data_IF_243943047849
#
_entry.id   IF_243943047849
#
_cell.length_a   1.000
_cell.length_b   1.000
_cell.length_c   1.000
_cell.angle_alpha   90.00
_cell.angle_beta   90.00
_cell.angle_gamma   90.00
#
_symmetry.space_group_name_H-M   'P 1'
#
loop_
_entity.id
_entity.type
_entity.pdbx_description
1 polymer ?
#
# COMPACT_ATOMS: atom_id res chain seq x y z
N UNK A 1 0.22 -6.28 -7.04
CA UNK A 1 1.27 -5.46 -7.24
C UNK A 1 2.51 -6.22 -8.30
N UNK A 2 2.60 -7.15 -8.52
CA UNK A 2 3.46 -7.79 -9.73
C UNK A 2 3.08 -7.50 -10.73
N UNK A 3 1.46 -8.19 -10.82
CA UNK A 3 0.53 -7.43 -12.01
C UNK A 3 0.70 -6.05 -12.84
N UNK A 4 1.03 -5.52 -11.86
CA UNK A 4 0.89 -3.35 -11.90
C UNK A 4 2.80 -3.34 -12.61
N UNK A 5 3.55 -4.24 -12.55
CA UNK A 5 4.90 -3.70 -12.52
C UNK A 5 5.83 -4.12 -11.82
N UNK A 6 4.89 -3.60 -10.04
CA UNK A 6 6.22 -3.59 -9.03
C UNK A 6 7.43 -4.69 -9.12
N UNK A 7 8.65 -4.14 -8.62
CA UNK A 7 9.40 -5.15 -8.82
C UNK A 7 10.40 -5.41 -7.66
N UNK A 8 9.91 -3.90 -7.20
CA UNK A 8 10.70 -4.46 -5.28
C UNK A 8 9.86 -3.63 -4.25
N UNK A 9 9.63 -4.73 -3.21
CA UNK A 9 8.99 -4.91 -1.98
C UNK A 9 9.60 -4.77 -0.90
N UNK A 10 8.94 -3.27 -0.12
CA UNK A 10 9.29 -2.98 0.90
C UNK A 10 8.64 -3.10 2.08
N UNK A 11 8.86 -3.95 3.21
CA UNK A 11 8.20 -4.48 3.94
C UNK A 11 8.71 -4.19 5.20
N UNK A 12 7.57 -2.88 5.75
CA UNK A 12 7.44 -2.01 7.00
C UNK A 12 6.99 -3.03 8.11
N UNK A 13 7.97 -3.62 9.23
CA UNK A 13 7.47 -4.90 10.05
C UNK A 13 7.60 -4.53 10.88
N UNK A 14 6.39 -5.13 12.57
CA UNK A 14 6.49 -4.75 13.89
C UNK A 14 7.30 -5.80 14.30
N UNK A 15 7.53 -5.72 16.26
CA UNK A 15 7.75 -6.91 16.87
C UNK A 15 7.02 -8.52 16.18
N UNK A 16 7.50 -9.57 16.49
CA UNK A 16 7.13 -10.88 15.74
C UNK A 16 6.32 -11.04 14.77
N UNK A 17 6.61 -10.24 13.50
CA UNK A 17 6.67 -11.05 12.04
C UNK A 17 7.68 -11.61 11.74
N UNK A 18 8.73 -12.24 11.71
CA UNK A 18 9.44 -12.49 11.49
C UNK A 18 9.17 -13.92 9.87
N UNK A 19 8.08 -14.65 10.34
CA UNK A 19 7.12 -15.39 9.78
C UNK A 19 6.72 -14.56 8.32
N UNK A 20 6.77 -13.53 8.28
CA UNK A 20 6.16 -12.69 6.30
C UNK A 20 7.97 -12.41 5.75
N UNK A 21 8.74 -12.32 6.66
CA UNK A 21 10.31 -12.41 6.00
C UNK A 21 10.19 -14.08 5.53
N UNK A 22 10.18 -14.90 6.20
CA UNK A 22 10.10 -16.62 6.11
C UNK A 22 9.80 -16.83 4.97
N UNK A 23 8.24 -16.60 4.77
CA UNK A 23 7.24 -16.78 3.96
C UNK A 23 7.85 -16.49 2.45
N UNK A 24 8.78 -15.32 2.25
CA UNK A 24 9.46 -14.96 1.06
C UNK A 24 10.91 -15.24 0.99
N UNK A 25 10.93 -15.93 2.04
CA UNK A 25 12.36 -16.92 1.70
C UNK A 25 12.48 -18.31 1.25
N UNK A 26 13.84 -18.51 0.93
CA UNK A 26 13.70 -20.10 0.52
C UNK A 26 13.65 -21.19 1.60
N UNK A 27 12.40 -21.86 1.91
CA UNK A 27 12.53 -22.76 3.00
C UNK A 27 13.12 -24.35 2.06
N UNK A 28 14.10 -24.81 3.13
CA UNK A 28 15.32 -25.25 2.32
C UNK A 28 14.78 -26.64 3.05
N UNK A 29 13.80 -27.14 4.10
CA UNK A 29 13.63 -28.35 4.42
C UNK A 29 12.36 -28.92 3.78
N UNK A 30 11.26 -28.05 3.14
CA UNK A 30 10.34 -27.83 3.02
C UNK A 30 10.68 -28.67 1.28
N UNK A 31 11.49 -27.42 0.37
CA UNK A 31 12.00 -27.85 -0.66
C UNK A 31 12.45 -29.29 -0.77
N UNK A 32 13.54 -29.49 0.07
CA UNK A 32 14.04 -31.18 0.20
C UNK A 32 12.64 -31.99 0.27
N UNK A 33 11.98 -31.60 1.38
CA UNK A 33 10.58 -33.01 1.72
C UNK A 33 9.64 -33.42 1.00
N UNK A 34 9.79 -31.79 -0.12
CA UNK A 34 9.00 -32.10 -1.64
C UNK A 34 9.21 -32.73 -2.80
N UNK A 35 10.61 -32.56 -2.71
CA UNK A 35 11.37 -33.76 -3.72
C UNK A 35 11.71 -34.86 -3.24
N UNK A 36 11.64 -35.20 -2.35
CA UNK A 36 12.01 -36.66 -1.73
C UNK A 36 10.13 -37.55 -2.00
N UNK A 37 8.87 -36.48 -1.85
CA UNK A 37 7.95 -37.04 -1.58
C UNK A 37 7.36 -37.31 -3.41
N UNK A 38 8.63 -36.44 -4.33
CA UNK A 38 8.11 -36.39 -5.65
C UNK A 38 6.73 -35.17 -6.29
N UNK A 39 6.81 -34.35 -5.14
CA UNK A 39 5.70 -33.45 -5.01
C UNK A 39 5.72 -32.25 -5.99
N UNK A 40 5.49 -32.59 -7.80
CA UNK A 40 6.30 -31.71 -8.29
C UNK A 40 5.73 -30.45 -8.05
N UNK A 41 4.24 -30.52 -8.27
CA UNK A 41 3.01 -29.46 -8.98
C UNK A 41 3.15 -28.45 -7.41
N UNK A 42 3.28 -28.69 -6.02
CA UNK A 42 3.63 -27.83 -5.03
C UNK A 42 5.16 -27.18 -5.10
N UNK A 43 6.22 -27.86 -5.96
CA UNK A 43 7.79 -27.36 -5.91
C UNK A 43 7.64 -25.92 -6.84
N UNK A 44 6.39 -26.39 -7.80
CA UNK A 44 6.26 -25.40 -8.78
C UNK A 44 5.37 -24.26 -8.57
N UNK A 45 4.20 -24.86 -7.87
CA UNK A 45 4.03 -23.19 -7.05
C UNK A 45 5.11 -22.26 -6.12
N UNK A 46 5.88 -22.88 -4.99
CA UNK A 46 6.80 -22.40 -4.47
C UNK A 46 7.90 -21.47 -5.28
N UNK A 47 8.36 -22.43 -6.40
CA UNK A 47 9.31 -21.41 -7.25
C UNK A 47 8.58 -20.55 -8.02
N UNK A 48 7.40 -20.20 -8.79
CA UNK A 48 6.91 -19.32 -9.01
C UNK A 48 6.85 -18.05 -8.24
N UNK A 49 6.59 -17.72 -7.10
CA UNK A 49 6.06 -17.17 -6.16
C UNK A 49 7.63 -16.68 -5.33
N UNK A 50 8.50 -17.50 -5.59
CA UNK A 50 9.78 -17.30 -4.41
C UNK A 50 9.73 -15.58 -5.75
N UNK A 51 10.58 -14.68 -4.61
CA UNK A 51 10.86 -13.36 -5.23
C UNK A 51 12.60 -13.61 -5.89
N UNK A 52 12.90 -12.87 -6.94
CA UNK A 52 14.42 -12.84 -7.19
C UNK A 52 15.11 -11.98 -6.44
N UNK A 53 16.53 -12.44 -6.39
CA UNK A 53 17.93 -11.89 -5.43
C UNK A 53 17.79 -10.71 -5.22
N UNK A 54 17.57 -9.75 -4.22
CA UNK A 54 17.41 -8.28 -4.21
C UNK A 54 15.73 -8.02 -4.51
N UNK A 55 14.68 -8.33 -4.67
CA UNK A 55 13.74 -7.91 -5.09
C UNK A 55 12.89 -7.75 -3.68
N UNK A 56 12.98 -7.92 -2.52
CA UNK A 56 12.65 -7.81 -1.40
C UNK A 56 13.83 -6.74 -0.17
N UNK A 57 13.07 -5.96 0.54
CA UNK A 57 13.57 -5.55 1.48
C UNK A 57 12.75 -5.28 2.82
N UNK A 58 13.36 -5.52 3.74
CA UNK A 58 12.45 -5.87 4.84
C UNK A 58 13.13 -4.40 6.66
N UNK A 59 12.07 -3.45 6.79
CA UNK A 59 12.66 -2.40 7.93
C UNK A 59 11.49 -2.67 8.44
N UNK A 60 11.89 -1.83 9.85
CA UNK A 60 11.80 -1.57 10.84
C UNK A 60 10.61 -0.97 11.84
N UNK A 61 9.22 -0.68 11.97
CA UNK A 61 8.52 0.08 12.72
C UNK A 61 8.88 0.34 14.10
N UNK A 62 9.64 0.94 15.13
CA UNK A 62 9.70 0.28 16.27
C UNK A 62 8.78 0.73 17.46
N UNK A 63 8.12 1.86 17.13
CA UNK A 63 6.66 2.17 17.47
C UNK A 63 5.49 2.12 16.74
N UNK A 64 4.44 1.57 17.06
CA UNK A 64 3.21 2.03 16.22
C UNK A 64 2.41 3.40 16.11
N UNK A 65 3.26 4.80 15.73
CA UNK A 65 2.91 5.88 15.57
C UNK A 65 2.34 6.09 14.49
N UNK A 66 1.03 5.22 13.63
CA UNK A 66 0.44 5.08 12.69
C UNK A 66 1.01 5.35 11.06
N UNK A 67 0.28 4.60 10.06
CA UNK A 67 0.65 4.54 8.92
C UNK A 67 1.74 5.52 7.96
N UNK A 68 1.61 6.74 8.17
CA UNK A 68 2.66 7.93 7.95
C UNK A 68 3.92 7.51 8.63
N UNK A 69 4.12 7.37 10.10
CA UNK A 69 5.43 6.97 10.45
C UNK A 69 6.08 5.15 9.68
N UNK A 70 4.77 5.08 9.83
CA UNK A 70 5.53 3.30 8.83
C UNK A 70 6.51 3.42 7.11
N UNK A 71 5.40 4.62 6.65
CA UNK A 71 5.92 4.94 5.41
C UNK A 71 6.96 5.54 5.41
N UNK A 72 7.00 6.57 6.31
CA UNK A 72 8.27 7.08 6.47
C UNK A 72 9.96 6.47 6.96
N UNK A 73 9.43 5.21 7.59
CA UNK A 73 10.48 4.08 8.21
C UNK A 73 11.15 3.57 6.79
N UNK A 74 10.56 3.62 5.52
CA UNK A 74 10.88 3.07 4.64
C UNK A 74 11.53 4.08 3.45
N UNK A 75 11.99 5.38 4.44
CA UNK A 75 12.20 6.59 3.24
C UNK A 75 13.96 6.39 2.54
N UNK A 76 14.84 5.80 3.29
CA UNK A 76 16.41 5.29 2.98
C UNK A 76 16.23 4.09 1.74
N UNK A 77 15.25 3.41 1.98
CA UNK A 77 15.17 2.04 0.86
C UNK A 77 14.52 2.64 -0.27
N UNK A 78 13.45 3.53 -0.09
CA UNK A 78 12.87 3.63 -1.46
C UNK A 78 13.49 5.08 -2.35
N UNK A 79 14.50 5.99 -1.22
CA UNK A 79 15.36 7.01 -1.72
C UNK A 79 14.46 8.25 -2.32
N UNK A 80 14.71 8.82 -3.22
CA UNK A 80 13.94 9.56 -4.53
C UNK A 80 13.03 9.05 -5.90
N UNK A 81 12.38 8.00 -5.34
CA UNK A 81 11.58 7.50 -6.45
C UNK A 81 9.99 7.40 -6.39
N UNK A 82 9.01 7.76 -7.07
CA UNK A 82 7.95 7.50 -6.86
C UNK A 82 7.49 6.03 -6.67
N UNK A 83 6.62 5.71 -5.28
CA UNK A 83 5.99 4.47 -4.71
C UNK A 83 5.24 4.04 -4.63
N UNK A 84 4.53 2.90 -4.49
CA UNK A 84 3.24 2.59 -4.03
C UNK A 84 3.19 2.25 -2.68
N UNK A 85 1.87 2.49 -2.02
CA UNK A 85 1.78 1.83 -0.49
C UNK A 85 0.75 1.16 -0.95
N UNK A 86 0.53 -0.04 -0.12
CA UNK A 86 0.01 -1.38 -0.12
C UNK A 86 -0.12 -1.81 1.61
N UNK A 87 -1.80 -1.29 1.84
CA UNK A 87 -2.43 -2.07 2.99
C UNK A 87 -2.52 -3.44 3.13
N UNK A 88 -1.89 -4.53 3.31
CA UNK A 88 -1.89 -5.70 3.22
C UNK A 88 -3.25 -6.48 4.01
N UNK A 89 -3.96 -5.43 4.76
CA UNK A 89 -5.20 -6.07 5.43
C UNK A 89 -6.57 -5.85 4.22
N UNK A 90 -6.51 -5.23 3.66
CA UNK A 90 -7.06 -4.78 2.23
C UNK A 90 -7.25 -5.91 1.12
N UNK A 91 -8.10 -6.64 0.65
CA UNK A 91 -7.66 -7.50 -0.81
C UNK A 91 -8.64 -6.84 -1.36
N UNK A 92 -8.35 -6.18 -2.55
CA UNK A 92 -8.71 -5.58 -3.71
C UNK A 92 -8.71 -6.30 -5.10
N UNK A 93 -10.09 -6.90 -5.41
CA UNK A 93 -10.06 -7.95 -6.26
C UNK A 93 -10.77 -7.57 -7.82
N UNK A 94 -10.00 -6.92 -8.59
CA UNK A 94 -10.26 -6.83 -10.20
C UNK A 94 -9.45 -6.92 -10.94
N UNK A 95 -10.29 -6.88 -12.57
CA UNK A 95 -9.34 -7.50 -13.26
C UNK A 95 -9.79 -6.55 -14.49
N UNK A 96 -8.40 -5.52 -15.04
CA UNK A 96 -6.92 -5.57 -14.44
C UNK A 96 -7.03 -4.93 -12.79
N UNK A 97 -6.00 -5.20 -12.26
CA UNK A 97 -6.01 -5.28 -10.27
C UNK A 97 -6.13 -3.41 -10.23
N UNK A 98 -6.44 -2.98 -9.10
CA UNK A 98 -6.24 -1.75 -8.73
C UNK A 98 -5.14 -0.70 -9.12
N UNK A 99 -3.78 -1.57 -8.38
CA UNK A 99 -2.90 -1.12 -8.52
C UNK A 99 -2.54 -0.47 -10.50
N UNK A 100 -2.48 -1.82 -11.07
CA UNK A 100 -2.80 -1.68 -12.58
C UNK A 100 -2.76 -0.66 -13.20
N UNK A 101 -4.41 -0.19 -12.57
CA UNK A 101 -5.42 0.95 -13.00
C UNK A 101 -4.44 2.05 -12.75
N UNK A 102 -4.29 2.42 -11.50
CA UNK A 102 -3.39 3.61 -11.33
C UNK A 102 -2.41 3.67 -11.45
N UNK A 103 -1.42 2.94 -11.80
CA UNK A 103 -0.08 3.13 -12.72
C UNK A 103 -0.78 4.04 -13.85
N UNK A 104 -1.40 3.50 -14.54
CA UNK A 104 -2.02 3.72 -15.82
C UNK A 104 -2.40 4.80 -15.97
N UNK A 105 -3.37 5.21 -15.10
CA UNK A 105 -4.09 6.68 -14.82
C UNK A 105 -2.75 7.61 -14.53
N UNK A 106 -1.69 7.12 -13.55
CA UNK A 106 -0.49 8.18 -13.36
C UNK A 106 -0.10 8.84 -14.67
N UNK A 107 0.19 7.53 -15.47
CA UNK A 107 0.84 8.06 -16.45
C UNK A 107 0.47 8.78 -17.99
N UNK A 108 -1.03 8.93 -17.40
CA UNK A 108 -1.96 10.30 -17.95
C UNK A 108 -1.69 11.39 -17.54
N UNK A 109 -1.42 11.76 -16.50
CA UNK A 109 -1.56 13.01 -15.42
C UNK A 109 0.09 13.70 -15.39
N UNK A 110 0.69 12.93 -15.60
CA UNK A 110 2.12 13.13 -15.66
C UNK A 110 2.91 12.77 -14.52
N UNK A 111 4.33 12.27 -14.46
CA UNK A 111 4.99 12.23 -13.55
C UNK A 111 5.12 12.50 -11.91
N UNK A 112 4.25 13.61 -12.08
CA UNK A 112 4.43 13.60 -10.46
C UNK A 112 2.71 13.74 -9.62
N UNK A 113 2.16 13.05 -10.18
CA UNK A 113 0.61 12.90 -9.63
C UNK A 113 0.57 11.99 -8.77
N UNK A 114 0.68 12.50 -7.02
CA UNK A 114 -0.06 11.36 -6.07
C UNK A 114 -1.33 10.62 -6.81
N UNK A 115 -1.51 9.69 -6.40
CA UNK A 115 -2.67 9.27 -6.62
C UNK A 115 -3.36 8.36 -5.38
N UNK A 116 -4.78 7.96 -5.75
CA UNK A 116 -4.99 7.74 -4.25
C UNK A 116 -6.33 6.74 -4.38
N UNK A 117 -6.60 5.49 -4.46
CA UNK A 117 -8.01 4.66 -4.74
C UNK A 117 -8.48 5.20 -4.25
N UNK A 118 -9.95 5.03 -4.46
CA UNK A 118 -11.23 5.41 -3.19
C UNK A 118 -12.50 4.48 -3.87
N UNK A 119 -13.21 4.06 -2.67
CA UNK A 119 -14.53 3.18 -3.42
C UNK A 119 -15.72 3.70 -2.70
N UNK A 120 -16.66 3.73 -3.45
CA UNK A 120 -17.88 4.24 -2.58
C UNK A 120 -18.58 2.84 -1.41
N UNK A 121 -18.61 4.18 -0.42
CA UNK A 121 -19.24 3.49 0.87
C UNK A 121 -20.93 3.78 0.93
N UNK A 122 -21.49 3.00 1.80
CA UNK A 122 -22.45 3.49 2.23
C UNK A 122 -22.64 4.91 3.01
N UNK A 123 -23.73 6.29 2.64
CA UNK A 123 -23.58 7.24 3.78
C UNK A 123 -23.46 6.97 5.30
N UNK A 124 -23.75 5.91 5.53
CA UNK A 124 -23.97 5.61 6.94
C UNK A 124 -22.62 5.05 7.54
N UNK A 125 -21.89 4.54 6.95
CA UNK A 125 -20.64 4.36 7.37
C UNK A 125 -19.53 5.10 7.12
N UNK A 126 -19.46 6.25 6.13
CA UNK A 126 -18.48 7.01 5.81
C UNK A 126 -17.93 7.19 7.68
N UNK A 127 -18.58 7.51 8.67
CA UNK A 127 -17.64 8.08 9.63
C UNK A 127 -16.47 6.52 10.02
N UNK A 128 -16.38 5.44 9.40
CA UNK A 128 -15.70 4.99 9.72
C UNK A 128 -14.41 4.92 8.90
N UNK A 129 -14.28 5.55 8.06
CA UNK A 129 -13.36 5.33 6.58
C UNK A 129 -12.57 7.05 7.08
N UNK A 130 -11.60 6.95 5.78
CA UNK A 130 -10.67 8.60 5.70
C UNK A 130 -11.84 8.57 4.05
N UNK A 131 -12.71 10.10 4.21
CA UNK A 131 -12.86 10.12 2.89
C UNK A 131 -12.68 11.41 2.43
N UNK A 132 -12.69 11.44 0.73
CA UNK A 132 -12.24 12.50 0.38
C UNK A 132 -13.07 13.55 -0.01
N UNK A 133 -13.20 14.61 -0.76
CA UNK A 133 -14.07 15.49 -1.63
C UNK A 133 -13.40 15.03 -3.16
N UNK A 134 -14.21 15.50 -3.73
CA UNK A 134 -14.09 15.80 -5.44
C UNK A 134 -14.51 16.60 -5.56
N UNK A 135 -13.17 16.90 -6.23
CA UNK A 135 -12.97 18.07 -7.43
C UNK A 135 -13.16 17.96 -8.88
N UNK A 136 -12.19 18.47 -9.49
CA UNK A 136 -12.56 18.43 -10.93
C UNK A 136 -12.04 17.12 -11.41
N UNK A 137 -13.36 16.46 -12.41
CA UNK A 137 -13.16 15.07 -12.47
C UNK A 137 -12.80 14.84 -14.29
N UNK A 138 -12.34 13.96 -14.59
CA UNK A 138 -12.20 13.90 -15.85
C UNK A 138 -12.20 12.08 -16.03
N UNK A 139 -12.84 11.39 -16.45
CA UNK A 139 -13.36 9.99 -16.57
C UNK A 139 -13.53 9.35 -14.82
N UNK A 140 -12.79 8.72 -14.52
CA UNK A 140 -12.66 7.79 -13.56
C UNK A 140 -12.02 8.46 -12.66
N UNK A 141 -10.92 9.47 -12.66
CA UNK A 141 -9.84 10.79 -12.14
C UNK A 141 -10.49 11.38 -11.63
N UNK A 142 -10.46 11.85 -10.40
CA UNK A 142 -11.16 13.43 -10.12
C UNK A 142 -10.27 13.91 -8.67
N UNK A 143 -9.80 15.46 -8.91
CA UNK A 143 -9.22 16.34 -7.92
C UNK A 143 -9.34 16.05 -6.86
N UNK A 144 -8.64 16.10 -5.72
CA UNK A 144 -9.18 15.90 -4.20
C UNK A 144 -8.12 17.41 -3.44
N UNK A 145 -9.71 17.98 -2.81
CA UNK A 145 -9.01 19.20 -2.31
C UNK A 145 -9.14 18.76 -0.90
N UNK A 146 -9.13 18.02 -0.15
CA UNK A 146 -9.67 17.70 1.27
C UNK A 146 -9.80 15.94 1.70
N UNK A 147 -9.38 15.63 2.46
CA UNK A 147 -9.00 14.19 2.91
C UNK A 147 -9.89 14.36 4.72
N UNK A 148 -10.68 13.96 4.67
CA UNK A 148 -11.06 13.99 6.43
C UNK A 148 -10.82 12.58 6.96
N UNK A 149 -10.22 11.86 7.92
CA UNK A 149 -10.04 11.05 8.63
C UNK A 149 -11.42 11.00 9.92
N UNK A 150 -12.30 9.75 9.47
CA UNK A 150 -13.53 9.88 10.60
C UNK A 150 -14.41 10.62 10.62
N UNK A 151 -15.28 11.09 9.82
CA UNK A 151 -15.61 12.21 9.59
C UNK A 151 -17.29 11.88 10.68
N UNK A 152 -17.68 13.00 11.48
CA UNK A 152 -18.91 12.71 12.53
C UNK A 152 -19.90 12.47 11.50
N UNK A 153 -20.92 12.18 11.35
CA UNK A 153 -22.44 11.28 11.03
C UNK A 153 -22.60 12.63 10.02
N UNK A 154 -23.22 12.36 8.98
CA UNK A 154 -23.86 13.53 8.50
C UNK A 154 -22.37 14.30 7.97
N UNK A 155 -21.33 14.76 8.18
CA UNK A 155 -20.71 15.70 7.82
C UNK A 155 -19.55 15.43 6.53
N UNK A 156 -19.66 14.12 6.32
CA UNK A 156 -18.77 13.81 5.22
C UNK A 156 -18.26 14.60 4.35
N UNK A 157 -17.16 14.72 2.96
CA UNK A 157 -17.47 15.70 2.20
C UNK A 157 -18.32 14.99 0.52
N UNK A 158 -18.43 13.57 1.18
CA UNK A 158 -18.41 12.66 -0.25
C UNK A 158 -18.42 11.65 0.66
N UNK A 159 -19.37 10.10 -0.34
CA UNK A 159 -19.31 9.26 0.21
C UNK A 159 -17.94 8.24 -0.34
N UNK A 160 -17.06 8.91 -1.06
CA UNK A 160 -16.06 8.00 -0.87
C UNK A 160 -14.57 8.10 0.07
N UNK A 161 -14.67 6.42 0.15
CA UNK A 161 -13.60 6.20 1.26
C UNK A 161 -12.56 6.22 1.02
N UNK A 162 -11.29 6.56 1.22
CA UNK A 162 -9.51 6.12 0.80
C UNK A 162 -9.64 4.61 1.01
N UNK A 163 -9.19 3.75 0.09
CA UNK A 163 -8.26 2.67 -0.02
C UNK A 163 -7.30 2.52 0.42
N UNK A 164 -6.75 1.26 0.82
CA UNK A 164 -4.82 1.28 1.42
C UNK A 164 -4.62 1.01 -0.29
N UNK A 165 -4.31 1.76 -1.12
CA UNK A 165 -4.06 1.75 -2.42
C UNK A 165 -3.13 3.33 -2.48
N UNK A 166 -2.12 3.62 -2.75
CA UNK A 166 -1.46 4.78 -2.87
C UNK A 166 -0.78 5.13 -4.43
N UNK A 167 -0.10 5.70 -4.76
CA UNK A 167 0.99 6.22 -5.24
C UNK A 167 0.97 7.23 -5.06
N UNK A 168 2.38 7.35 -4.44
CA UNK A 168 3.45 8.50 -3.81
C UNK A 168 4.67 9.13 -4.18
N UNK A 169 4.96 10.40 -4.85
CA UNK A 169 6.20 11.03 -4.58
C UNK A 169 6.75 11.39 -3.45
N UNK A 170 8.12 10.89 -3.82
CA UNK A 170 9.18 11.14 -2.74
C UNK A 170 9.32 11.86 -1.79
N UNK A 171 8.91 13.25 -2.04
CA UNK A 171 8.65 14.47 -1.18
C UNK A 171 7.54 14.36 0.04
N UNK A 172 6.62 13.63 0.06
CA UNK A 172 6.12 13.02 1.50
C UNK A 172 7.10 12.49 2.49
N UNK A 173 8.25 12.40 2.17
CA UNK A 173 8.86 11.93 3.09
C UNK A 173 9.46 13.13 4.48
N UNK A 174 9.48 14.38 3.58
CA UNK A 174 9.79 15.70 3.73
C UNK A 174 8.46 16.05 4.74
N UNK A 175 6.88 15.87 4.35
CA UNK A 175 6.06 16.00 4.73
C UNK A 175 6.33 15.77 6.47
N UNK A 176 6.49 14.51 5.87
CA UNK A 176 5.82 12.85 7.46
C UNK A 176 7.16 13.12 8.45
N UNK A 177 8.50 13.99 8.05
CA UNK A 177 9.31 14.15 9.07
C UNK A 177 9.36 14.73 10.13
N UNK A 178 8.60 16.11 9.27
CA UNK A 178 7.98 17.15 10.48
C UNK A 178 6.53 17.22 10.70
N UNK A 179 5.76 16.48 10.51
CA UNK A 179 3.63 16.51 10.84
C UNK A 179 3.62 15.60 12.23
N UNK A 180 2.86 16.35 12.59
CA UNK A 180 2.24 16.41 13.73
C UNK A 180 1.14 15.11 13.95
N UNK A 181 1.17 14.65 15.12
CA UNK A 181 0.29 13.66 15.43
C UNK A 181 -1.43 14.04 15.06
N UNK A 182 -2.23 13.31 14.06
CA UNK A 182 -3.34 13.83 13.67
C UNK A 182 -4.60 12.56 14.55
N UNK A 183 -5.47 12.41 13.77
CA UNK A 183 -6.79 11.56 14.41
C UNK A 183 -5.95 10.28 15.58
N UNK A 184 -6.46 9.84 16.63
CA UNK A 184 -5.95 8.96 17.29
C UNK A 184 -4.44 8.95 18.25
N UNK A 185 -3.98 10.12 18.09
CA UNK A 185 -2.72 10.39 17.80
C UNK A 185 -1.60 9.83 17.48
N UNK A 186 -1.87 9.46 16.39
CA UNK A 186 -1.34 9.02 14.83
C UNK A 186 -0.66 9.54 14.15
N UNK A 187 0.48 9.38 13.64
CA UNK A 187 1.16 10.37 12.09
C UNK A 187 0.39 9.41 10.86
N UNK A 188 -0.52 10.01 10.34
CA UNK A 188 -1.51 9.93 8.97
C UNK A 188 -1.38 9.81 7.92
N UNK A 189 -1.46 9.01 6.58
CA UNK A 189 -1.27 10.01 5.39
C UNK A 189 -2.57 10.31 4.80
N UNK A 190 -3.62 10.68 5.70
CA UNK A 190 -4.92 11.94 5.00
C UNK A 190 -4.64 12.91 5.84
#
# INVERSE_FOLDING_TARGET
AREAGIEHFVFVTGRNKGVIEDHFDRMFELDTTLAQRGKKTEQDILAQNQPEAGAMSFTRQQAPLGLGHAVWCARDIVGNEPFAVVLPDELVLNTPGCLKQMIDAASRLGDKSNLIAVEAVPDELTHQYGICSVGKRTGNIFEVDRMVEKPPQGTAPSNLSITGRYILQPEIFNILATQERGAGGEIQLT
#
